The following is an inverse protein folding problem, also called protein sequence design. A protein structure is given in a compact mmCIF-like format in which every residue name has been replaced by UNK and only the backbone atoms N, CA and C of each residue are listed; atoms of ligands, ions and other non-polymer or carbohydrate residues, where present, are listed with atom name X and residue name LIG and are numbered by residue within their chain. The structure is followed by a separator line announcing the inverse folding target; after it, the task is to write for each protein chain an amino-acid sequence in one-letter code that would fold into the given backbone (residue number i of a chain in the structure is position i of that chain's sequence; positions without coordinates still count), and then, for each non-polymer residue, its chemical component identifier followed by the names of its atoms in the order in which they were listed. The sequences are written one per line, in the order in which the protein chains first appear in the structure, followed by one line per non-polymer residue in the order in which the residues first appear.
data_IF_902857399066
#
_entry.id   IF_902857399066
#
_cell.length_a   1.000
_cell.length_b   1.000
_cell.length_c   1.000
_cell.angle_alpha   90.00
_cell.angle_beta   90.00
_cell.angle_gamma   90.00
#
_symmetry.space_group_name_H-M   'P 1'
#
loop_
_entity.id
_entity.type
_entity.pdbx_description
1 polymer ?
#
# COMPACT_ATOMS: atom_id res chain seq x y z
N UNK A 1 2.95 44.98 -15.60
CA UNK A 1 3.20 42.83 -16.43
C UNK A 1 4.58 42.30 -16.71
N UNK A 2 5.61 43.35 -16.51
CA UNK A 2 7.07 42.97 -16.74
C UNK A 2 7.67 41.94 -15.81
N UNK A 3 7.66 41.92 -14.66
CA UNK A 3 8.41 41.51 -13.90
C UNK A 3 8.35 39.67 -13.39
N UNK A 4 7.71 39.00 -14.62
CA UNK A 4 7.44 37.57 -14.48
C UNK A 4 8.92 37.31 -15.49
N UNK A 5 9.00 37.79 -16.29
CA UNK A 5 10.30 37.37 -17.32
C UNK A 5 11.18 37.65 -17.05
N UNK A 6 12.31 38.32 -16.36
CA UNK A 6 13.79 38.04 -15.76
C UNK A 6 13.50 37.25 -15.23
N UNK A 7 12.34 36.01 -14.48
CA UNK A 7 12.97 34.86 -13.88
C UNK A 7 12.85 33.67 -14.69
N UNK A 8 12.84 33.78 -15.82
CA UNK A 8 12.19 32.92 -17.25
C UNK A 8 14.00 32.76 -18.11
N UNK A 9 14.34 33.95 -17.88
CA UNK A 9 16.28 33.60 -18.48
C UNK A 9 17.56 33.58 -17.80
N UNK A 10 16.91 33.39 -16.51
CA UNK A 10 17.68 32.80 -15.49
C UNK A 10 17.83 31.13 -15.53
N UNK A 11 17.02 30.66 -16.21
CA UNK A 11 16.79 28.98 -15.55
C UNK A 11 17.10 28.16 -17.15
N UNK A 12 17.82 28.60 -18.14
CA UNK A 12 18.65 28.40 -19.20
C UNK A 12 19.40 27.48 -18.83
N UNK A 13 19.25 26.18 -19.12
CA UNK A 13 20.69 25.06 -19.07
C UNK A 13 21.33 24.69 -20.19
N UNK A 14 22.68 25.05 -20.25
CA UNK A 14 23.49 24.74 -20.86
C UNK A 14 23.73 23.42 -21.83
N UNK A 15 23.63 23.05 -22.89
CA UNK A 15 23.48 21.39 -23.56
C UNK A 15 24.38 20.35 -22.60
N UNK A 16 25.59 21.01 -22.17
CA UNK A 16 26.50 20.16 -21.42
C UNK A 16 25.32 19.09 -20.53
N UNK A 17 24.60 20.09 -19.48
CA UNK A 17 23.96 19.87 -18.23
C UNK A 17 22.42 19.50 -18.65
N UNK A 18 22.56 19.30 -19.51
CA UNK A 18 21.03 18.69 -20.22
C UNK A 18 21.61 17.08 -20.22
N UNK A 19 22.65 16.82 -21.26
CA UNK A 19 23.12 15.73 -20.99
C UNK A 19 23.56 14.61 -20.41
N UNK A 20 23.83 15.37 -19.01
CA UNK A 20 24.24 15.25 -18.38
C UNK A 20 22.85 14.55 -17.14
N UNK A 21 21.89 15.65 -16.99
CA UNK A 21 20.48 14.92 -16.27
C UNK A 21 19.77 13.96 -16.79
N UNK A 22 20.56 13.78 -17.95
CA UNK A 22 19.44 12.51 -19.57
C UNK A 22 18.83 11.64 -18.75
N UNK A 23 20.11 10.79 -17.78
CA UNK A 23 19.77 9.54 -16.94
C UNK A 23 18.99 9.55 -16.05
N UNK A 24 18.88 11.06 -15.56
CA UNK A 24 18.00 10.83 -14.42
C UNK A 24 16.72 11.59 -14.61
N UNK A 25 16.75 12.50 -15.97
CA UNK A 25 15.46 12.40 -16.26
C UNK A 25 14.47 10.81 -16.54
N UNK A 26 15.49 10.08 -16.86
CA UNK A 26 14.71 8.58 -17.28
C UNK A 26 14.16 7.96 -16.15
N UNK A 27 15.38 8.27 -14.90
CA UNK A 27 14.57 7.52 -13.42
C UNK A 27 13.46 8.52 -12.69
N UNK A 28 13.48 9.68 -12.91
CA UNK A 28 12.62 10.47 -12.61
C UNK A 28 11.14 10.15 -13.29
N UNK A 29 11.16 9.99 -14.51
CA UNK A 29 9.81 9.73 -14.95
C UNK A 29 9.45 8.58 -14.96
N UNK A 30 10.27 7.14 -14.70
CA UNK A 30 9.54 6.21 -14.76
C UNK A 30 9.15 6.22 -12.78
N UNK A 31 9.67 6.98 -11.95
CA UNK A 31 9.39 6.84 -10.39
C UNK A 31 8.40 8.36 -10.24
N UNK A 32 7.74 8.83 -11.65
CA UNK A 32 6.49 9.42 -11.90
C UNK A 32 6.51 10.56 -10.73
N UNK A 33 8.18 10.99 -10.65
CA UNK A 33 8.54 11.54 -9.32
C UNK A 33 9.10 13.19 -9.90
N UNK A 34 9.03 13.85 -10.75
CA UNK A 34 9.88 14.63 -11.37
C UNK A 34 8.90 16.34 -11.07
N UNK A 35 9.25 16.67 -9.97
CA UNK A 35 9.12 18.24 -9.51
C UNK A 35 9.33 18.92 -10.80
N UNK A 36 9.93 18.93 -11.30
CA UNK A 36 10.54 19.39 -12.66
C UNK A 36 10.44 19.11 -14.44
N UNK A 37 9.75 19.66 -15.25
CA UNK A 37 9.72 19.40 -16.26
C UNK A 37 10.57 20.08 -17.72
N UNK A 38 11.87 19.75 -17.62
CA UNK A 38 12.52 20.42 -18.88
C UNK A 38 11.96 20.56 -20.54
N UNK A 39 11.48 21.73 -20.91
CA UNK A 39 10.87 21.74 -22.18
C UNK A 39 11.52 22.82 -22.80
N UNK A 40 12.06 22.62 -24.39
CA UNK A 40 13.44 23.90 -25.06
C UNK A 40 14.24 24.41 -23.74
N UNK A 41 15.11 23.85 -23.44
CA UNK A 41 16.10 24.14 -22.74
C UNK A 41 15.98 24.89 -21.58
N UNK A 42 14.19 24.96 -21.03
CA UNK A 42 13.97 26.05 -19.41
C UNK A 42 13.22 24.75 -18.77
N UNK A 43 14.05 25.11 -17.30
CA UNK A 43 13.37 24.03 -16.53
C UNK A 43 11.74 24.74 -15.51
N UNK A 44 10.80 23.55 -16.38
CA UNK A 44 9.47 24.26 -15.51
C UNK A 44 9.44 23.44 -14.50
N UNK A 45 8.34 24.37 -13.33
CA UNK A 45 7.96 23.73 -11.80
C UNK A 45 6.88 22.90 -12.37
N UNK A 46 6.77 21.59 -12.37
CA UNK A 46 5.30 20.92 -12.90
C UNK A 46 4.78 20.67 -11.96
N UNK A 47 4.24 21.44 -10.93
CA UNK A 47 3.61 21.98 -9.61
C UNK A 47 2.18 21.15 -9.62
N UNK A 48 1.52 21.46 -10.69
CA UNK A 48 0.03 20.78 -11.05
C UNK A 48 -0.29 19.14 -11.20
N UNK A 49 0.15 19.03 -12.03
CA UNK A 49 -0.44 17.57 -12.83
C UNK A 49 0.59 16.73 -11.75
N UNK A 50 1.94 17.24 -11.23
CA UNK A 50 2.45 16.01 -10.39
C UNK A 50 1.84 15.68 -9.08
N UNK A 51 1.29 16.76 -8.62
CA UNK A 51 0.80 16.90 -7.12
C UNK A 51 -0.26 16.68 -7.28
N UNK A 52 -1.37 16.49 -8.55
CA UNK A 52 -2.94 15.47 -8.88
C UNK A 52 -2.24 14.29 -8.74
N UNK A 53 -1.19 13.94 -9.75
CA UNK A 53 -1.04 12.34 -10.21
C UNK A 53 -0.73 11.75 -8.84
N UNK A 54 0.31 12.43 -7.52
CA UNK A 54 0.76 12.00 -6.32
C UNK A 54 -1.17 11.88 -5.40
N UNK A 55 -1.51 12.82 -5.35
CA UNK A 55 -2.68 12.86 -5.11
C UNK A 55 -4.33 11.64 -5.43
N UNK A 56 -3.66 11.54 -6.49
CA UNK A 56 -4.68 10.41 -7.00
C UNK A 56 -3.95 8.97 -6.72
N UNK A 57 -2.47 8.56 -6.26
CA UNK A 57 -1.68 7.50 -6.14
C UNK A 57 -2.22 7.34 -4.72
N UNK A 58 -1.86 8.31 -3.92
CA UNK A 58 -2.22 8.30 -2.62
C UNK A 58 -3.31 8.06 -2.04
N UNK A 59 -4.82 8.46 -3.28
CA UNK A 59 -6.49 8.45 -2.77
C UNK A 59 -6.38 6.77 -3.44
N UNK A 60 -5.70 6.16 -4.35
CA UNK A 60 -5.77 4.87 -4.69
C UNK A 60 -5.33 3.98 -3.70
N UNK A 61 -3.99 4.25 -3.35
CA UNK A 61 -3.65 3.61 -1.90
C UNK A 61 -4.55 3.59 -0.89
N UNK A 62 -5.23 4.80 -0.40
CA UNK A 62 -5.96 4.77 0.67
C UNK A 62 -7.05 3.81 0.65
N UNK A 63 -7.75 4.24 -0.57
CA UNK A 63 -9.05 3.60 -1.27
C UNK A 63 -8.44 2.04 -1.09
N UNK A 64 -7.71 1.15 -1.48
CA UNK A 64 -7.40 0.06 -1.80
C UNK A 64 -6.88 -0.68 0.02
N UNK A 65 -6.27 0.19 0.77
CA UNK A 65 -6.03 -0.08 2.29
C UNK A 65 -7.73 -0.44 2.65
N UNK A 66 -8.67 0.51 2.82
CA UNK A 66 -10.25 0.91 3.08
C UNK A 66 -11.26 -0.63 2.66
N UNK A 67 -10.88 -0.76 1.77
CA UNK A 67 -11.51 -2.35 0.87
C UNK A 67 -10.91 -3.08 1.45
N UNK A 68 -9.55 -3.17 1.60
CA UNK A 68 -8.95 -4.82 2.35
C UNK A 68 -9.21 -5.19 3.88
N UNK A 69 -9.34 -3.98 4.37
CA UNK A 69 -9.83 -3.77 6.13
C UNK A 69 -11.38 -3.98 5.82
N UNK A 70 -12.32 -3.65 5.22
CA UNK A 70 -13.35 -3.46 4.75
C UNK A 70 -13.69 -4.84 4.95
N UNK A 71 -13.21 -5.70 3.64
CA UNK A 71 -13.31 -7.26 3.02
C UNK A 71 -13.01 -8.05 3.89
N UNK A 72 -11.73 -8.02 4.97
CA UNK A 72 -11.78 -8.43 6.35
C UNK A 72 -12.58 -8.63 7.35
N UNK A 73 -13.15 -7.32 7.45
CA UNK A 73 -13.85 -7.39 8.82
C UNK A 73 -15.22 -7.96 8.19
N UNK A 74 -15.59 -8.51 7.09
CA UNK A 74 -16.90 -8.64 6.48
C UNK A 74 -16.45 -10.33 6.67
N UNK A 75 -15.25 -10.93 5.86
CA UNK A 75 -15.09 -12.18 6.33
C UNK A 75 -15.00 -12.35 7.50
N UNK A 76 -14.71 -11.71 8.39
CA UNK A 76 -15.01 -12.73 9.66
C UNK A 76 -16.45 -12.30 10.40
N UNK A 77 -17.06 -11.24 10.01
CA UNK A 77 -18.41 -11.45 9.86
C UNK A 77 -18.99 -12.63 9.64
N UNK A 78 -19.20 -12.88 8.23
CA UNK A 78 -19.53 -13.90 7.99
C UNK A 78 -19.01 -15.44 8.12
N UNK A 79 -17.80 -15.91 8.40
CA UNK A 79 -16.81 -16.48 9.41
C UNK A 79 -17.64 -17.14 10.32
N UNK A 80 -18.59 -16.09 11.00
CA UNK A 80 -19.11 -16.15 12.41
C UNK A 80 -20.50 -16.87 12.39
N UNK A 81 -20.83 -15.78 11.22
CA UNK A 81 -22.74 -16.06 11.23
C UNK A 81 -22.79 -18.15 10.47
N UNK A 82 -21.78 -17.71 9.47
CA UNK A 82 -21.68 -19.35 8.36
C UNK A 82 -21.26 -20.25 9.71
N UNK A 83 -20.61 -20.10 10.63
CA UNK A 83 -20.43 -21.31 12.05
C UNK A 83 -21.39 -21.28 12.86
N UNK A 84 -22.40 -20.64 13.47
CA UNK A 84 -23.70 -20.36 14.08
C UNK A 84 -24.46 -21.35 13.41
N UNK A 85 -24.56 -20.84 11.70
CA UNK A 85 -25.60 -21.76 11.24
C UNK A 85 -25.24 -23.27 11.01
N UNK A 86 -24.14 -23.43 10.99
CA UNK A 86 -23.75 -24.80 10.59
C UNK A 86 -24.13 -25.42 12.28
N UNK A 87 -23.73 -24.88 13.50
CA UNK A 87 -23.99 -25.50 14.57
C UNK A 87 -25.55 -25.71 15.05
N UNK A 88 -26.35 -24.73 14.44
CA UNK A 88 -27.60 -24.96 14.45
C UNK A 88 -28.78 -26.10 13.48
N UNK A 89 -27.46 -25.93 12.63
CA UNK A 89 -27.94 -27.13 11.64
C UNK A 89 -27.36 -28.68 11.96
N UNK A 90 -26.31 -28.85 12.47
CA UNK A 90 -26.02 -29.92 13.89
C UNK A 90 -27.11 -30.53 14.70
N UNK A 91 -27.82 -29.57 14.95
CA UNK A 91 -28.38 -29.75 16.03
C UNK A 91 -30.05 -30.65 15.43
N UNK A 92 -30.34 -29.88 14.20
CA UNK A 92 -31.64 -30.24 13.39
C UNK A 92 -31.53 -31.75 11.93
N UNK A 93 -30.63 -32.84 13.09
CA UNK A 93 -30.20 -33.56 11.98
C UNK A 93 -31.56 -34.30 11.40
N UNK A 94 -32.81 -34.34 10.70
CA UNK A 94 -33.99 -35.53 10.56
C UNK A 94 -34.20 -34.99 9.43
N UNK A 95 -33.57 -34.78 8.12
CA UNK A 95 -33.66 -34.27 6.85
C UNK A 95 -32.83 -34.46 5.74
N UNK A 96 -32.87 -35.20 5.15
CA UNK A 96 -31.79 -35.88 4.05
C UNK A 96 -31.27 -34.70 2.71
N UNK A 97 -32.71 -34.27 2.39
CA UNK A 97 -32.43 -33.49 1.14
C UNK A 97 -31.95 -32.31 1.98
N UNK A 98 -32.26 -31.76 3.03
CA UNK A 98 -31.92 -30.14 3.08
C UNK A 98 -30.45 -30.04 3.71
N UNK A 99 -29.99 -31.20 3.91
CA UNK A 99 -27.99 -31.43 3.90
C UNK A 99 -27.47 -31.37 2.25
N UNK A 100 -27.95 -31.83 1.60
CA UNK A 100 -27.14 -32.00 0.34
C UNK A 100 -27.22 -30.21 -0.15
N UNK A 101 -28.05 -29.10 -0.37
CA UNK A 101 -27.89 -28.23 -0.32
C UNK A 101 -27.40 -27.24 0.34
N UNK A 102 -27.64 -27.59 1.83
CA UNK A 102 -26.98 -26.91 2.37
C UNK A 102 -25.38 -27.04 2.48
N UNK A 103 -24.92 -28.40 2.05
CA UNK A 103 -23.55 -28.53 1.58
C UNK A 103 -23.17 -27.62 0.58
N UNK A 104 -23.95 -27.82 -0.97
CA UNK A 104 -23.11 -26.64 -1.57
C UNK A 104 -22.92 -25.34 -0.95
N UNK A 105 -23.93 -25.01 -0.08
CA UNK A 105 -23.83 -23.64 0.03
C UNK A 105 -22.84 -23.42 0.67
N UNK A 106 -22.28 -24.15 1.73
CA UNK A 106 -21.23 -23.75 2.87
C UNK A 106 -19.72 -24.54 1.36
N UNK A 107 -19.74 -24.78 0.56
CA UNK A 107 -18.75 -25.07 0.21
C UNK A 107 -18.55 -23.60 -1.16
N UNK A 108 -19.63 -23.12 -1.74
CA UNK A 108 -19.04 -21.63 -2.08
C UNK A 108 -18.92 -20.88 -1.58
N UNK A 109 -19.38 -20.57 -0.04
CA UNK A 109 -18.66 -19.38 0.97
C UNK A 109 -17.56 -20.07 1.26
N UNK A 110 -16.94 -21.14 1.47
CA UNK A 110 -15.50 -21.39 1.67
C UNK A 110 -14.91 -21.18 0.23
N UNK A 111 -14.98 -21.52 -0.78
CA UNK A 111 -14.32 -20.83 -2.03
C UNK A 111 -14.37 -19.59 -1.78
N UNK A 112 -15.53 -18.79 -1.83
CA UNK A 112 -15.35 -17.26 -1.77
C UNK A 112 -14.68 -16.47 -0.61
N UNK A 113 -14.66 -17.31 1.10
CA UNK A 113 -13.23 -16.83 2.07
C UNK A 113 -12.07 -17.24 1.45
N UNK A 114 -11.57 -18.14 0.99
CA UNK A 114 -10.33 -18.25 0.39
C UNK A 114 -10.00 -17.40 -0.83
N UNK A 115 -11.20 -17.25 -2.20
CA UNK A 115 -10.45 -15.68 -2.97
C UNK A 115 -10.54 -14.39 -2.14
N UNK A 116 -10.95 -14.09 -0.95
CA UNK A 116 -10.46 -13.02 -0.10
C UNK A 116 -9.34 -13.28 0.46
N UNK A 117 -9.15 -14.10 0.76
CA UNK A 117 -7.84 -14.05 1.62
C UNK A 117 -6.81 -13.77 0.96
N UNK A 118 -6.57 -15.07 -0.55
CA UNK A 118 -6.06 -14.84 -1.30
C UNK A 118 -5.92 -12.93 -1.91
N UNK A 119 -6.48 -12.40 -2.39
CA UNK A 119 -6.57 -10.62 -2.40
C UNK A 119 -5.65 -10.17 -1.73
N UNK A 120 -6.41 -10.58 -0.02
CA UNK A 120 -5.51 -9.37 1.03
C UNK A 120 -4.34 -10.50 0.95
N UNK A 121 -3.68 -11.33 1.45
CA UNK A 121 -2.39 -11.87 1.03
C UNK A 121 -1.37 -11.62 -0.44
N UNK A 122 -2.12 -11.11 -1.55
CA UNK A 122 -1.39 -10.95 -2.31
C UNK A 122 -1.31 -9.48 -2.32
N UNK A 123 -1.93 -8.72 -1.47
CA UNK A 123 -1.92 -6.97 -1.55
C UNK A 123 -0.77 -7.07 -0.27
N UNK A 124 -0.95 -7.89 0.70
CA UNK A 124 0.01 -7.77 1.69
C UNK A 124 1.25 -8.19 0.88
N UNK A 125 1.91 -9.01 0.16
CA UNK A 125 2.93 -8.85 -0.48
C UNK A 125 3.34 -7.72 -1.17
N UNK A 126 2.57 -7.29 -2.23
CA UNK A 126 3.19 -6.13 -2.63
C UNK A 126 2.56 -4.73 -1.92
N UNK A 127 2.71 -4.90 -0.66
CA UNK A 127 2.91 -3.48 -0.19
C UNK A 127 4.33 -4.03 0.62
N UNK A 128 4.68 -5.24 1.50
CA UNK A 128 6.38 -5.71 1.66
C UNK A 128 7.28 -5.66 0.36
N UNK A 129 6.94 -5.85 -0.80
CA UNK A 129 7.61 -5.25 -1.88
C UNK A 129 8.28 -4.17 -1.77
N UNK A 130 7.39 -3.16 -1.61
CA UNK A 130 6.77 -2.16 -1.78
C UNK A 130 8.16 -0.84 -0.75
N UNK A 131 8.08 -1.61 0.71
CA UNK A 131 8.32 -1.22 1.52
C UNK A 131 10.01 -1.63 1.36
N UNK A 132 10.31 -2.29 1.00
CA UNK A 132 11.43 -3.13 0.84
C UNK A 132 12.46 -2.32 -0.09
N UNK A 133 11.81 -1.90 -1.32
CA UNK A 133 12.39 -1.13 -2.38
C UNK A 133 12.46 0.21 -1.61
N UNK A 134 11.76 0.86 -1.05
CA UNK A 134 11.60 2.13 0.04
C UNK A 134 12.84 1.62 1.05
N UNK A 135 12.96 1.22 1.57
CA UNK A 135 14.40 0.82 2.46
C UNK A 135 15.68 0.90 1.64
N UNK A 136 15.60 -0.08 0.43
CA UNK A 136 16.59 0.10 -0.80
C UNK A 136 17.24 1.36 -0.67
N UNK A 137 15.80 2.48 -1.37
CA UNK A 137 16.32 3.80 -1.63
C UNK A 137 17.09 4.60 -0.89
N UNK A 138 16.67 4.24 0.70
CA UNK A 138 16.87 5.16 1.65
C UNK A 138 17.94 4.81 2.06
N UNK A 139 18.61 3.37 1.96
CA UNK A 139 19.95 2.81 2.04
C UNK A 139 21.38 3.21 1.04
N UNK A 140 20.49 3.51 0.06
CA UNK A 140 21.22 4.06 -1.38
C UNK A 140 21.37 5.65 -1.07
N UNK A 141 20.57 6.46 -0.73
CA UNK A 141 20.61 7.74 0.17
C UNK A 141 21.64 8.38 0.54
N UNK A 142 21.59 7.23 1.62
CA UNK A 142 22.37 7.10 2.51
C UNK A 142 24.21 7.18 2.61
N UNK A 143 24.43 5.79 1.58
CA UNK A 143 25.47 5.71 0.90
C UNK A 143 26.00 6.83 0.17
N UNK A 144 24.98 7.82 -0.79
CA UNK A 144 25.23 8.30 -1.71
C UNK A 144 25.70 10.17 -0.50
N UNK A 145 25.34 9.95 0.36
CA UNK A 145 25.53 11.00 1.64
C UNK A 145 26.61 11.20 2.30
N UNK A 146 27.40 9.50 2.63
CA UNK A 146 28.89 9.51 3.53
C UNK A 146 29.68 9.90 1.94
N UNK A 147 29.61 9.21 0.51
CA UNK A 147 30.89 9.39 -0.03
C UNK A 147 30.82 10.58 -0.86
N UNK A 148 29.99 11.74 -0.65
CA UNK A 148 30.17 13.29 -1.29
C UNK A 148 30.25 14.00 -0.23
N UNK A 149 30.67 14.79 0.58
CA UNK A 149 30.87 15.76 1.91
C UNK A 149 30.95 16.77 1.63
N UNK A 150 30.98 17.20 -0.15
CA UNK A 150 30.71 18.50 -0.74
C UNK A 150 29.66 18.99 -0.73
N UNK A 151 29.20 20.10 -0.87
CA UNK A 151 28.13 20.99 -1.16
C UNK A 151 27.48 20.76 -2.44
N UNK A 152 26.91 19.68 -3.07
CA UNK A 152 26.37 19.48 -4.38
C UNK A 152 24.77 19.60 -4.08
N UNK A 153 23.83 20.02 -5.18
CA UNK A 153 22.87 20.19 -5.16
C UNK A 153 21.94 18.67 -4.75
N UNK A 154 22.57 17.72 -5.18
CA UNK A 154 22.68 16.24 -5.43
C UNK A 154 22.38 16.17 -3.62
N UNK A 155 23.03 16.17 -3.02
CA UNK A 155 23.13 15.81 -1.49
C UNK A 155 21.94 16.56 -1.13
N UNK A 156 21.67 17.93 -1.26
CA UNK A 156 20.28 18.76 -1.02
C UNK A 156 19.15 17.57 -1.09
N UNK A 157 19.14 17.28 -1.85
CA UNK A 157 18.14 16.09 -2.77
C UNK A 157 17.94 15.06 -2.31
N UNK A 158 19.01 14.41 -2.00
CA UNK A 158 19.32 13.11 -1.69
C UNK A 158 19.22 13.04 0.23
N UNK A 159 19.20 14.29 1.01
CA UNK A 159 18.90 14.81 2.35
C UNK A 159 17.14 14.91 2.07
N UNK A 160 16.55 15.73 1.53
CA UNK A 160 15.81 15.71 1.59
C UNK A 160 14.26 14.39 1.43
N UNK A 161 14.72 13.83 0.51
CA UNK A 161 14.32 12.52 0.36
C UNK A 161 14.15 11.31 1.33
N UNK A 162 15.52 11.54 2.14
CA UNK A 162 15.60 10.62 3.24
C UNK A 162 15.02 11.34 4.48
N UNK A 163 14.60 12.87 4.58
CA UNK A 163 14.09 13.66 5.80
C UNK A 163 12.43 12.66 5.16
N UNK A 164 12.08 12.97 4.32
CA UNK A 164 10.57 12.66 3.64
C UNK A 164 10.63 11.05 3.63
N UNK A 165 11.63 10.66 3.54
CA UNK A 165 11.44 8.78 3.92
C UNK A 165 11.19 8.50 5.57
N UNK A 166 11.87 9.39 6.33
CA UNK A 166 12.04 8.98 7.62
C UNK A 166 10.77 9.56 8.28
N UNK A 167 10.51 10.83 8.03
CA UNK A 167 8.68 10.98 8.75
C UNK A 167 7.81 10.70 7.57
N UNK A 168 7.93 9.66 6.86
CA UNK A 168 6.82 8.97 6.25
C UNK A 168 6.90 7.47 6.62
N UNK A 169 8.03 6.81 7.16
CA UNK A 169 8.53 5.92 7.48
C UNK A 169 8.43 5.10 8.29
N UNK A 170 7.55 5.42 9.31
CA UNK A 170 6.47 5.00 10.44
C UNK A 170 5.91 4.42 9.24
N UNK A 171 6.00 3.05 8.94
CA UNK A 171 5.47 1.48 8.58
C UNK A 171 3.93 2.02 8.44
N UNK A 172 3.39 2.34 7.41
CA UNK A 172 1.88 3.30 6.97
C UNK A 172 0.74 2.50 8.10
N UNK A 173 0.56 3.06 9.23
CA UNK A 173 -0.62 2.70 9.90
C UNK A 173 -1.82 2.85 9.72
N UNK A 174 -2.60 2.03 9.38
CA UNK A 174 -3.97 2.38 8.94
C UNK A 174 -5.02 2.58 10.14
N UNK A 175 -5.23 4.37 10.10
CA UNK A 175 -6.16 4.46 11.23
C UNK A 175 -5.32 4.26 12.86
N UNK A 176 -4.09 4.48 12.63
CA UNK A 176 -3.05 4.15 13.71
C UNK A 176 -3.19 2.89 14.49
N UNK A 177 -3.87 2.27 14.15
CA UNK A 177 -4.06 0.40 14.83
C UNK A 177 -3.47 -0.35 14.21
N UNK A 178 -3.29 -0.51 13.06
CA UNK A 178 -2.58 -1.67 12.82
C UNK A 178 -1.45 -1.36 11.66
N UNK A 179 -0.31 -1.70 12.03
CA UNK A 179 0.84 -1.91 10.68
C UNK A 179 0.42 -2.91 9.68
N UNK A 180 0.16 -2.29 8.47
CA UNK A 180 0.14 -3.11 7.19
C UNK A 180 1.03 -3.83 6.77
N UNK A 181 2.05 -4.79 7.25
CA UNK A 181 2.92 -5.86 7.16
C UNK A 181 2.44 -6.92 6.54
N UNK A 182 3.23 -7.81 6.29
CA UNK A 182 2.73 -9.23 5.80
C UNK A 182 2.56 -10.29 7.00
N UNK A 183 2.52 -9.60 8.07
CA UNK A 183 1.91 -10.29 9.42
C UNK A 183 0.35 -9.73 9.36
N UNK A 184 0.06 -8.70 8.82
CA UNK A 184 -1.41 -8.41 8.90
C UNK A 184 -2.25 -9.28 8.77
N UNK A 185 -2.41 -10.11 7.76
CA UNK A 185 -3.20 -11.17 7.54
C UNK A 185 -3.07 -12.56 8.34
N UNK A 186 -1.99 -12.35 9.20
CA UNK A 186 -1.77 -13.61 9.90
C UNK A 186 -2.63 -13.36 11.51
N UNK A 187 -2.11 -11.82 11.58
CA UNK A 187 -2.99 -11.60 13.33
C UNK A 187 -4.46 -11.79 12.93
N UNK A 188 -4.74 -11.27 11.65
CA UNK A 188 -6.18 -11.06 11.55
C UNK A 188 -6.88 -13.02 11.84
N UNK A 189 -5.81 -13.99 11.00
CA UNK A 189 -6.26 -14.92 10.97
C UNK A 189 -5.92 -15.38 12.63
N UNK A 190 -5.02 -15.03 13.83
CA UNK A 190 -5.55 -15.79 14.81
C UNK A 190 -6.76 -14.98 15.37
N UNK A 191 -6.97 -14.15 15.07
CA UNK A 191 -8.12 -13.21 16.01
C UNK A 191 -9.40 -13.92 15.60
N UNK A 192 -9.57 -14.48 14.54
CA UNK A 192 -10.59 -15.22 13.80
C UNK A 192 -10.39 -16.78 14.45
N UNK A 193 -9.84 -17.34 14.24
CA UNK A 193 -9.55 -18.60 14.79
C UNK A 193 -9.75 -18.13 16.30
N UNK A 194 -9.06 -17.39 17.05
CA UNK A 194 -9.34 -17.51 18.49
C UNK A 194 -10.92 -17.20 18.95
N UNK A 195 -11.80 -16.71 18.53
CA UNK A 195 -13.75 -16.32 18.23
C UNK A 195 -14.45 -17.54 18.53
N UNK A 196 -14.01 -18.22 16.90
CA UNK A 196 -14.50 -19.32 16.52
C UNK A 196 -14.02 -20.79 17.73
N UNK A 197 -12.86 -20.35 18.46
CA UNK A 197 -12.97 -21.52 19.26
C UNK A 197 -13.84 -20.99 20.66
N UNK A 198 -13.82 -19.88 20.79
CA UNK A 198 -14.48 -19.44 22.36
C UNK A 198 -15.58 -20.04 21.74
N UNK A 199 -16.73 -19.62 20.32
CA UNK A 199 -18.16 -19.85 19.96
C UNK A 199 -18.26 -21.66 20.07
N UNK A 200 -17.10 -22.19 19.48
CA UNK A 200 -17.56 -23.42 20.07
C UNK A 200 -17.32 -24.03 20.85
N UNK A 201 -16.42 -23.40 22.64
CA UNK A 201 -16.75 -23.79 23.39
C UNK A 201 -18.11 -23.61 24.11
N UNK A 202 -18.56 -22.24 23.81
CA UNK A 202 -20.14 -22.15 24.43
C UNK A 202 -21.29 -23.18 23.69
N UNK A 203 -21.22 -23.40 22.47
CA UNK A 203 -21.72 -24.61 21.87
C UNK A 203 -21.92 -25.83 22.38
N UNK A 204 -20.82 -26.44 22.79
CA UNK A 204 -20.60 -27.72 23.42
C UNK A 204 -20.30 -28.22 24.80
N UNK A 205 -19.78 -26.97 25.97
CA UNK A 205 -19.50 -27.13 26.91
C UNK A 205 -21.17 -26.68 27.89
N UNK A 206 -21.91 -26.34 27.54
CA UNK A 206 -23.25 -26.20 27.50
C UNK A 206 -24.10 -27.69 27.73
#
# INVERSE_FOLDING_TARGET
MARSNEYLLNNALSDDFQQMLRPYYWTQRLLCASKYSIKDSFVFPNSKTYCTAIMFLLCFITYSYVTVFIEVVSTFIDSLVTLQKVIEWAKDTKNPKIYKNISIVYLFTVLWIIKKMAFVVMFSVACERFYSCLDGTKSACAAILERHPEKSEYQKTAKNVLRLCNANSAKMRVCGLFTVDAALPLRLMGLSTTYCIVLLQFAFLQ
#
